data_IF_514794948814
#
_entry.id   IF_514794948814
#
_cell.length_a   1.000
_cell.length_b   1.000
_cell.length_c   1.000
_cell.angle_alpha   90.00
_cell.angle_beta   90.00
_cell.angle_gamma   90.00
#
_symmetry.space_group_name_H-M   'P 1'
#
loop_
_entity.id
_entity.type
_entity.pdbx_description
1 polymer ?
#
# COMPACT_ATOMS: atom_id res chain seq x y z
N UNK A 1 15.89 -28.00 9.99
CA UNK A 1 16.58 -26.94 9.56
C UNK A 1 16.33 -25.48 10.24
N UNK A 2 17.00 -25.06 10.78
CA UNK A 2 17.66 -23.45 11.87
C UNK A 2 16.75 -22.37 10.85
N UNK A 3 15.50 -21.65 11.42
CA UNK A 3 15.06 -20.88 11.09
C UNK A 3 15.53 -19.52 10.85
N UNK A 4 16.44 -19.12 9.89
CA UNK A 4 16.92 -18.00 9.63
C UNK A 4 16.36 -17.11 10.04
N UNK A 5 15.81 -16.04 11.10
CA UNK A 5 15.43 -15.18 11.52
C UNK A 5 15.77 -14.03 10.34
N UNK A 6 15.27 -13.60 9.42
CA UNK A 6 15.69 -12.40 8.39
C UNK A 6 14.93 -11.28 8.96
N UNK A 7 15.66 -10.10 8.86
CA UNK A 7 15.61 -8.95 9.56
C UNK A 7 15.39 -7.67 8.79
N UNK A 8 14.54 -6.58 9.09
CA UNK A 8 14.05 -5.79 8.08
C UNK A 8 15.45 -4.95 7.40
N UNK A 9 16.39 -4.44 8.36
CA UNK A 9 17.53 -4.24 8.12
C UNK A 9 19.05 -4.92 7.53
N UNK A 10 18.78 -6.38 7.71
CA UNK A 10 19.52 -7.08 7.23
C UNK A 10 19.23 -7.43 5.52
N UNK A 11 17.99 -6.61 4.97
CA UNK A 11 18.11 -6.91 3.81
C UNK A 11 18.13 -6.02 2.97
N UNK A 12 18.65 -6.55 1.17
CA UNK A 12 18.86 -4.85 0.51
C UNK A 12 18.13 -3.98 0.56
N UNK A 13 18.51 -2.63 0.47
CA UNK A 13 17.59 -1.64 0.65
C UNK A 13 16.53 -1.34 -0.66
N UNK A 14 16.82 -1.98 -1.80
CA UNK A 14 15.81 -2.15 -2.92
C UNK A 14 14.50 -3.26 -2.14
N UNK A 15 14.41 -3.82 -1.32
CA UNK A 15 13.73 -4.88 -1.19
C UNK A 15 13.18 -4.19 0.11
N UNK A 16 13.78 -3.82 1.11
CA UNK A 16 13.04 -2.97 1.85
C UNK A 16 12.56 -1.78 2.27
N UNK A 17 12.63 -1.22 0.55
CA UNK A 17 11.87 -0.16 0.13
C UNK A 17 10.79 -0.65 -0.71
N UNK A 18 10.80 -1.70 -1.54
CA UNK A 18 9.33 -2.68 -1.76
C UNK A 18 8.42 -2.83 -0.72
N UNK A 19 8.81 -3.47 0.32
CA UNK A 19 8.22 -4.08 1.79
C UNK A 19 7.43 -2.40 2.29
N UNK A 20 8.04 -1.11 2.26
CA UNK A 20 7.90 -0.29 2.77
C UNK A 20 6.31 0.69 1.83
N UNK A 21 7.10 0.66 0.48
CA UNK A 21 5.96 0.95 -0.36
C UNK A 21 4.85 0.14 -0.13
N UNK A 22 4.72 -0.92 0.03
CA UNK A 22 3.44 -1.73 -0.51
C UNK A 22 3.23 -1.81 1.06
N UNK A 23 3.24 -1.58 2.14
CA UNK A 23 2.70 -1.19 3.36
C UNK A 23 2.22 -0.17 3.47
N UNK A 24 2.94 1.12 2.97
CA UNK A 24 1.90 2.39 2.85
C UNK A 24 1.14 2.51 1.74
N UNK A 25 0.94 1.43 0.67
CA UNK A 25 -0.08 1.21 -0.06
C UNK A 25 -1.02 0.84 0.35
N UNK A 26 -1.48 0.39 1.20
CA UNK A 26 -2.13 -0.34 2.16
C UNK A 26 -2.22 -0.24 3.03
N UNK A 27 -1.78 0.74 3.78
CA UNK A 27 -1.73 1.52 5.04
C UNK A 27 -2.75 2.72 5.02
N UNK A 28 -4.32 2.51 4.72
CA UNK A 28 -5.49 3.30 4.44
C UNK A 28 -5.96 3.75 5.84
N UNK A 29 -6.64 4.74 6.27
CA UNK A 29 -7.09 5.02 6.74
C UNK A 29 -8.65 4.34 6.90
N UNK A 30 -9.35 3.73 7.37
CA UNK A 30 -10.64 3.40 8.12
C UNK A 30 -11.46 4.62 7.33
N UNK A 31 -12.81 4.42 6.84
CA UNK A 31 -13.39 5.53 6.66
C UNK A 31 -14.37 5.72 7.77
N UNK A 32 -15.27 6.66 7.50
CA UNK A 32 -16.19 7.60 8.64
C UNK A 32 -17.09 7.05 7.79
N UNK A 33 -18.57 7.56 8.72
CA UNK A 33 -19.50 6.23 8.91
C UNK A 33 -20.71 6.35 7.43
N UNK A 34 -20.18 7.37 6.77
CA UNK A 34 -21.02 7.69 5.40
C UNK A 34 -21.19 6.85 4.36
N UNK A 35 -22.39 6.71 3.60
CA UNK A 35 -22.17 5.59 2.39
C UNK A 35 -21.05 6.47 1.49
N UNK A 36 -20.85 7.47 1.55
CA UNK A 36 -20.03 8.53 1.13
C UNK A 36 -18.34 7.86 1.20
N UNK A 37 -17.98 8.20 2.77
CA UNK A 37 -16.85 7.57 2.61
C UNK A 37 -16.65 6.24 3.01
N UNK A 38 -17.23 5.09 2.83
CA UNK A 38 -16.80 4.10 2.93
C UNK A 38 -17.31 3.40 1.64
N UNK A 39 -17.86 4.42 0.40
CA UNK A 39 -17.74 3.69 -1.20
C UNK A 39 -16.57 4.40 -1.64
N UNK A 40 -16.04 5.81 -1.21
CA UNK A 40 -14.73 6.17 -1.46
C UNK A 40 -13.66 5.57 -1.15
N UNK A 41 -13.58 4.84 0.45
CA UNK A 41 -12.83 3.63 0.69
C UNK A 41 -12.59 2.55 0.22
N UNK A 42 -13.49 1.99 -0.35
CA UNK A 42 -13.77 0.97 -0.70
C UNK A 42 -13.23 1.18 -2.32
N UNK A 43 -13.34 1.55 -3.28
CA UNK A 43 -12.89 2.14 -4.02
C UNK A 43 -11.11 2.78 -4.33
N UNK A 44 -11.12 3.36 -3.82
CA UNK A 44 -9.45 3.75 -2.36
C UNK A 44 -8.57 2.13 -2.96
N UNK A 45 -9.42 1.16 -2.04
CA UNK A 45 -8.92 0.58 -1.25
C UNK A 45 -8.36 -0.54 -2.53
N UNK A 46 -9.56 -0.55 -3.21
CA UNK A 46 -9.76 -1.65 -4.59
C UNK A 46 -8.34 -1.08 -5.65
N UNK A 47 -8.46 -0.26 -5.79
CA UNK A 47 -7.21 0.49 -6.38
C UNK A 47 -5.86 -0.27 -5.89
N UNK A 48 -5.60 0.54 -4.73
CA UNK A 48 -4.60 0.39 -4.07
C UNK A 48 -4.21 -1.27 -4.05
N UNK A 49 -4.69 -2.28 -4.26
CA UNK A 49 -4.53 -3.56 -4.11
C UNK A 49 -4.45 -3.83 -5.28
N UNK A 50 -4.78 -3.03 -5.95
CA UNK A 50 -3.96 -3.20 -7.47
C UNK A 50 -3.25 -3.06 -8.08
N UNK A 51 -2.68 -1.46 -7.46
CA UNK A 51 -1.28 -1.26 -7.77
C UNK A 51 -0.41 -2.07 -6.99
N UNK A 52 -0.27 -2.51 -6.13
CA UNK A 52 0.47 -3.31 -5.29
C UNK A 52 0.64 -4.68 -5.87
N UNK A 53 -0.79 -5.35 -6.40
CA UNK A 53 -0.30 -7.02 -7.61
C UNK A 53 0.36 -6.62 -8.06
N UNK A 54 -0.29 -5.68 -8.81
CA UNK A 54 0.44 -5.47 -10.72
C UNK A 54 2.04 -5.13 -10.30
N UNK A 55 2.46 -4.44 -9.10
CA UNK A 55 3.94 -3.99 -9.17
C UNK A 55 4.56 -5.13 -8.66
N UNK A 56 4.16 -6.26 -7.89
CA UNK A 56 4.58 -7.70 -7.43
C UNK A 56 4.66 -8.93 -8.41
N UNK A 57 3.67 -8.91 -9.42
CA UNK A 57 3.46 -9.17 -10.95
C UNK A 57 4.64 -8.67 -11.70
N UNK A 58 4.63 -7.77 -11.82
CA UNK A 58 6.42 -6.82 -12.64
C UNK A 58 7.24 -7.22 -11.85
N UNK A 59 7.49 -7.48 -10.84
CA UNK A 59 8.92 -7.87 -9.96
C UNK A 59 9.38 -9.87 -10.58
N UNK A 60 7.91 -10.50 -10.01
CA UNK A 60 7.93 -11.75 -9.81
C UNK A 60 8.15 -12.59 -11.22
N UNK A 61 7.15 -12.27 -12.24
CA UNK A 61 7.03 -12.66 -13.57
C UNK A 61 7.91 -11.86 -14.73
N UNK A 62 7.96 -10.87 -14.45
CA UNK A 62 8.50 -10.22 -15.90
C UNK A 62 9.93 -9.36 -15.23
N UNK A 63 10.38 -9.77 -14.46
CA UNK A 63 11.70 -9.24 -13.51
C UNK A 63 11.90 -8.26 -13.73
N UNK A 64 11.51 -7.25 -13.35
CA UNK A 64 11.60 -5.55 -13.49
C UNK A 64 12.40 -5.32 -11.80
N UNK A 65 13.25 -4.74 -12.22
CA UNK A 65 14.05 -3.83 -11.12
C UNK A 65 13.28 -3.72 -9.46
N UNK A 66 13.30 -4.08 -8.71
CA UNK A 66 12.53 -3.80 -7.30
C UNK A 66 12.59 -2.56 -6.97
N UNK A 67 13.88 -1.56 -6.92
CA UNK A 67 13.54 -0.26 -6.62
C UNK A 67 13.13 0.46 -7.55
N UNK A 68 13.30 0.32 -8.74
CA UNK A 68 12.68 0.97 -9.87
C UNK A 68 11.28 1.01 -9.15
N UNK A 69 10.73 -0.71 -9.60
CA UNK A 69 9.15 -0.78 -8.98
C UNK A 69 8.89 -0.16 -7.76
N UNK A 70 8.90 -0.12 -6.80
CA UNK A 70 9.00 0.61 -5.12
C UNK A 70 8.63 1.90 -5.55
N UNK A 71 9.95 2.61 -6.31
CA UNK A 71 9.53 4.04 -6.57
C UNK A 71 8.22 4.30 -7.14
N UNK A 72 7.83 3.69 -8.40
CA UNK A 72 6.61 3.45 -9.29
C UNK A 72 5.72 3.04 -8.48
N UNK A 73 5.26 2.50 -7.45
CA UNK A 73 4.20 2.50 -6.17
C UNK A 73 4.14 3.48 -5.70
N UNK A 74 5.37 4.01 -4.69
CA UNK A 74 5.19 5.26 -4.40
C UNK A 74 4.80 6.17 -4.94
N UNK A 75 4.50 6.23 -6.18
CA UNK A 75 4.71 7.67 -7.15
C UNK A 75 3.15 7.35 -7.70
N UNK A 76 2.47 6.23 -8.10
CA UNK A 76 1.18 5.79 -8.18
C UNK A 76 0.18 6.34 -7.02
N UNK A 77 0.89 5.89 -5.41
CA UNK A 77 0.20 6.22 -4.32
C UNK A 77 0.15 7.99 -4.20
N UNK A 78 1.02 8.65 -4.48
CA UNK A 78 0.66 10.19 -4.75
C UNK A 78 -0.30 10.40 -5.54
N UNK A 79 -0.53 10.18 -6.43
CA UNK A 79 -1.79 10.27 -7.24
C UNK A 79 -2.90 9.87 -7.16
N UNK A 80 -3.41 8.78 -5.88
CA UNK A 80 -4.64 8.57 -5.24
C UNK A 80 -4.35 9.67 -3.91
N UNK A 81 -4.28 10.44 -3.37
CA UNK A 81 -4.96 10.76 -1.75
C UNK A 81 -6.29 10.26 -1.51
N UNK A 82 -6.15 10.02 -0.22
CA UNK A 82 -7.53 9.68 0.65
C UNK A 82 -8.40 10.71 0.54
N UNK A 83 -9.64 10.60 0.23
CA UNK A 83 -10.63 11.64 -0.43
C UNK A 83 -11.85 11.80 0.61
N UNK A 84 -12.00 10.73 1.75
CA UNK A 84 -12.65 10.34 2.76
C UNK A 84 -12.63 11.10 3.98
N UNK A 85 -13.40 11.26 4.73
CA UNK A 85 -12.94 11.53 6.26
C UNK A 85 -12.70 10.65 7.10
N UNK A 86 -11.60 9.95 7.26
CA UNK A 86 -11.21 9.13 8.23
C UNK A 86 -11.52 8.87 9.63
N UNK A 87 -11.86 7.77 9.88
CA UNK A 87 -12.38 7.24 11.22
C UNK A 87 -11.81 8.02 12.40
N UNK A 88 -12.30 8.25 13.52
CA UNK A 88 -11.79 8.76 14.67
C UNK A 88 -12.56 7.94 15.57
N UNK A 89 -11.75 7.97 16.77
CA UNK A 89 -12.17 7.29 18.30
C UNK A 89 -13.88 8.03 18.38
N UNK A 90 -14.08 8.73 18.06
CA UNK A 90 -15.41 9.52 18.31
C UNK A 90 -16.54 8.99 16.70
N UNK A 91 -15.85 8.32 16.15
CA UNK A 91 -16.85 7.76 14.90
C UNK A 91 -17.24 9.50 13.87
N UNK A 92 -16.25 9.61 12.81
CA UNK A 92 -16.25 10.04 11.88
C UNK A 92 -17.49 10.87 11.66
N UNK A 93 -18.09 12.35 11.40
CA UNK A 93 -19.18 12.73 11.21
C UNK A 93 -20.53 11.81 10.78
N UNK A 94 -21.26 11.80 11.65
CA UNK A 94 -22.42 11.15 11.07
C UNK A 94 -23.56 11.84 10.18
#
# INVERSE_FOLDING_TARGET
>A
MSEQTVRLDSLPEPVAALLRAVHDALDIPLPGLTDADERAYTTLLARRVMEARVTLACILQDGHEVGWAAASLREQVKRGPVTYTPWTDGGGER
#
